data_IF_067424576496
#
_entry.id   IF_067424576496
#
_cell.length_a   1.000
_cell.length_b   1.000
_cell.length_c   1.000
_cell.angle_alpha   90.00
_cell.angle_beta   90.00
_cell.angle_gamma   90.00
#
_symmetry.space_group_name_H-M   'P 1'
#
loop_
_entity.id
_entity.type
_entity.pdbx_description
1 polymer ?
#
# COMPACT_ATOMS: atom_id res chain seq x y z
N UNK A 1 -16.90 18.57 -23.47
CA UNK A 1 -16.29 17.57 -23.14
C UNK A 1 -15.97 17.03 -22.00
N UNK A 2 -16.23 17.82 -20.66
CA UNK A 2 -15.39 17.78 -19.64
C UNK A 2 -16.19 17.01 -18.34
N UNK A 3 -16.99 16.41 -18.48
CA UNK A 3 -18.28 15.91 -17.45
C UNK A 3 -17.82 14.46 -17.14
N UNK A 4 -16.93 14.27 -17.41
CA UNK A 4 -16.46 12.37 -17.14
C UNK A 4 -15.79 12.12 -16.12
N UNK A 5 -15.32 13.13 -15.03
CA UNK A 5 -13.92 12.87 -14.05
C UNK A 5 -15.01 13.33 -12.65
N UNK A 6 -16.46 12.75 -12.56
CA UNK A 6 -17.04 12.89 -11.17
C UNK A 6 -16.87 11.36 -10.42
N UNK A 7 -15.94 10.96 -10.92
CA UNK A 7 -15.71 9.99 -9.70
C UNK A 7 -14.78 10.05 -8.98
N UNK A 8 -13.72 11.10 -9.57
CA UNK A 8 -12.41 11.39 -8.42
C UNK A 8 -12.40 12.39 -7.46
N UNK A 9 -13.89 13.32 -7.94
CA UNK A 9 -14.20 14.18 -6.50
C UNK A 9 -14.95 13.68 -5.74
N UNK A 10 -15.52 12.76 -5.73
CA UNK A 10 -16.44 12.04 -5.43
C UNK A 10 -15.72 11.25 -4.13
N UNK A 11 -14.36 10.16 -4.48
CA UNK A 11 -13.58 10.02 -3.71
C UNK A 11 -12.78 10.53 -2.60
N UNK A 12 -12.51 11.77 -3.27
CA UNK A 12 -12.07 12.69 -2.27
C UNK A 12 -12.84 13.41 -1.38
N UNK A 13 -13.78 13.59 -1.71
CA UNK A 13 -15.25 14.44 -1.08
C UNK A 13 -15.32 13.04 0.33
N UNK A 14 -15.69 12.06 -0.22
CA UNK A 14 -16.01 11.13 0.63
C UNK A 14 -14.67 11.00 1.75
N UNK A 15 -13.43 10.81 1.10
CA UNK A 15 -12.11 10.99 2.57
C UNK A 15 -12.40 12.19 3.31
N UNK A 16 -12.48 13.52 2.50
CA UNK A 16 -12.36 14.50 3.27
C UNK A 16 -13.90 14.58 4.42
N UNK A 17 -14.75 14.01 3.92
CA UNK A 17 -16.07 14.13 4.75
C UNK A 17 -16.08 13.64 5.97
N UNK A 18 -15.28 12.39 5.33
CA UNK A 18 -14.89 10.88 6.64
C UNK A 18 -13.80 12.06 7.83
N UNK A 19 -13.07 12.54 7.37
CA UNK A 19 -11.73 13.38 7.95
C UNK A 19 -12.63 14.53 8.56
N UNK A 20 -13.62 15.23 8.36
CA UNK A 20 -14.25 16.21 8.92
C UNK A 20 -15.39 15.67 10.16
N UNK A 21 -15.72 14.46 9.96
CA UNK A 21 -16.83 14.11 10.76
C UNK A 21 -15.63 13.57 12.24
N UNK A 22 -14.43 13.34 11.97
CA UNK A 22 -13.93 12.68 13.06
C UNK A 22 -12.93 13.65 13.49
N UNK A 23 -13.32 14.77 13.39
CA UNK A 23 -12.63 15.95 14.04
C UNK A 23 -12.77 16.51 15.64
N UNK A 24 -14.25 15.79 16.45
CA UNK A 24 -15.47 15.80 17.46
C UNK A 24 -14.72 15.07 18.83
N UNK A 25 -14.45 14.46 18.79
CA UNK A 25 -14.46 13.59 19.92
C UNK A 25 -12.73 12.90 19.89
N UNK A 26 -12.47 12.80 21.08
CA UNK A 26 -11.10 12.65 21.74
C UNK A 26 -11.10 11.17 21.95
N UNK A 27 -11.31 10.43 21.26
CA UNK A 27 -11.44 8.71 21.45
C UNK A 27 -10.38 8.30 20.30
N UNK A 28 -10.17 9.04 19.11
CA UNK A 28 -10.28 9.15 17.55
C UNK A 28 -8.55 8.99 16.63
N UNK A 29 -7.80 9.47 18.14
CA UNK A 29 -6.51 9.27 17.56
C UNK A 29 -5.86 8.10 16.69
N UNK A 30 -6.10 7.35 17.37
CA UNK A 30 -5.78 6.31 16.64
C UNK A 30 -6.53 5.28 15.23
N UNK A 31 -7.69 5.52 15.14
CA UNK A 31 -8.49 5.52 13.75
C UNK A 31 -7.82 6.51 12.63
N UNK A 32 -7.61 7.58 12.72
CA UNK A 32 -7.05 8.63 12.20
C UNK A 32 -5.54 8.06 11.52
N UNK A 33 -5.02 7.87 12.47
CA UNK A 33 -3.39 7.12 11.99
C UNK A 33 -3.71 5.38 11.14
N UNK A 34 -4.68 4.82 11.27
CA UNK A 34 -4.64 3.78 10.50
C UNK A 34 -5.30 4.49 8.78
N UNK A 35 -5.76 5.28 8.57
CA UNK A 35 -6.50 5.65 7.30
C UNK A 35 -5.32 6.43 6.68
N UNK A 36 -4.54 7.24 7.42
CA UNK A 36 -3.66 7.97 6.26
C UNK A 36 -2.89 6.98 6.20
N UNK A 37 -2.58 6.09 7.15
CA UNK A 37 -1.31 5.03 6.96
C UNK A 37 -1.69 4.14 5.51
N UNK A 38 -2.95 3.98 6.05
CA UNK A 38 -3.40 2.88 4.26
C UNK A 38 -3.59 3.36 2.91
N UNK A 39 -4.29 4.88 3.13
CA UNK A 39 -3.91 5.84 1.96
C UNK A 39 -2.75 6.11 1.33
N UNK A 40 -1.74 6.55 2.55
CA UNK A 40 -0.06 6.41 2.10
C UNK A 40 -0.07 5.16 1.23
N UNK A 41 0.03 3.61 1.71
CA UNK A 41 0.07 2.19 1.36
C UNK A 41 -0.22 2.37 -0.18
N UNK A 42 -1.78 2.81 -0.21
CA UNK A 42 -2.51 2.05 -1.46
C UNK A 42 -2.03 3.32 -2.62
N UNK A 43 -1.54 4.81 -2.31
CA UNK A 43 -1.37 5.62 -3.39
C UNK A 43 0.39 5.21 -4.11
N UNK A 44 0.81 5.17 -2.80
CA UNK A 44 2.38 4.56 -2.94
C UNK A 44 2.33 3.07 -4.21
N UNK A 45 1.37 2.25 -3.61
CA UNK A 45 0.87 0.92 -4.69
C UNK A 45 0.66 1.35 -6.29
N UNK A 46 -0.47 2.01 -5.77
CA UNK A 46 -1.34 2.51 -7.40
C UNK A 46 0.17 3.61 -7.79
N UNK A 47 0.99 4.63 -7.69
CA UNK A 47 1.93 5.16 -8.25
C UNK A 47 3.60 4.13 -8.94
N UNK A 48 3.95 3.31 -7.90
CA UNK A 48 4.67 2.86 -8.29
C UNK A 48 4.03 1.61 -9.13
N UNK A 49 3.63 0.90 -8.95
CA UNK A 49 2.76 -0.07 -10.22
C UNK A 49 2.63 0.58 -11.62
N UNK A 50 2.20 1.54 -11.56
CA UNK A 50 1.63 2.55 -12.66
C UNK A 50 2.93 3.16 -13.44
N UNK A 51 4.53 3.57 -12.59
CA UNK A 51 5.36 3.75 -13.06
C UNK A 51 6.06 2.65 -14.07
N UNK A 52 5.78 1.00 -12.76
CA UNK A 52 6.11 0.19 -13.85
C UNK A 52 5.56 -0.25 -15.22
N UNK A 53 4.55 0.11 -15.37
CA UNK A 53 3.70 -0.80 -16.63
C UNK A 53 4.02 0.63 -17.63
N UNK A 54 3.58 1.91 -17.33
CA UNK A 54 4.32 3.08 -18.18
C UNK A 54 5.68 2.88 -18.66
N UNK A 55 6.30 2.39 -17.99
CA UNK A 55 7.54 1.70 -18.40
C UNK A 55 8.38 0.85 -19.63
N UNK A 56 7.59 -0.34 -18.84
CA UNK A 56 7.32 -1.09 -19.68
C UNK A 56 6.46 -1.03 -20.95
N UNK A 57 5.27 -0.54 -21.15
CA UNK A 57 4.51 -0.69 -22.03
C UNK A 57 5.27 0.96 -23.13
N UNK A 58 5.93 1.43 -22.71
CA UNK A 58 6.87 2.05 -23.60
C UNK A 58 8.05 1.19 -23.94
N UNK A 59 8.92 0.92 -23.72
CA UNK A 59 9.89 -0.01 -23.52
C UNK A 59 9.64 -1.14 -25.20
N UNK A 60 8.46 -1.71 -24.52
CA UNK A 60 8.19 -2.81 -25.59
C UNK A 60 7.21 -2.49 -26.74
N UNK A 61 6.47 -1.62 -26.84
CA UNK A 61 4.93 -1.47 -27.81
C UNK A 61 5.46 0.15 -28.22
N UNK A 62 6.14 1.25 -27.58
CA UNK A 62 6.13 2.44 -28.11
C UNK A 62 7.51 2.90 -28.98
N UNK A 63 8.43 2.02 -29.02
CA UNK A 63 10.13 1.86 -28.78
C UNK A 63 10.47 2.34 -30.67
N UNK A 64 9.81 3.70 -31.71
CA UNK A 64 10.04 3.61 -32.71
C UNK A 64 11.03 4.86 -32.64
N UNK A 65 11.85 4.96 -33.35
CA UNK A 65 12.67 6.12 -33.54
C UNK A 65 11.74 7.55 -33.91
N UNK A 66 11.92 8.67 -33.08
CA UNK A 66 11.13 10.19 -33.98
C UNK A 66 11.97 10.39 -34.48
N UNK A 67 11.75 10.49 -35.58
CA UNK A 67 12.03 11.70 -37.22
C UNK A 67 12.53 12.56 -36.21
N UNK A 68 14.03 12.87 -36.60
CA UNK A 68 14.41 13.75 -35.68
C UNK A 68 14.31 15.50 -36.60
N UNK A 69 13.16 16.11 -37.01
CA UNK A 69 13.19 17.18 -37.69
C UNK A 69 11.62 18.18 -37.16
N UNK A 70 11.10 17.70 -36.58
CA UNK A 70 9.71 18.35 -36.13
C UNK A 70 9.11 18.08 -34.48
N UNK A 71 9.38 19.33 -33.44
CA UNK A 71 8.64 19.54 -32.63
C UNK A 71 7.09 18.86 -32.69
N UNK A 72 6.28 18.07 -32.29
CA UNK A 72 5.20 17.80 -32.72
C UNK A 72 4.63 18.45 -31.23
N UNK A 73 3.72 18.91 -31.63
CA UNK A 73 2.43 19.91 -30.56
C UNK A 73 2.20 18.24 -29.35
N UNK A 74 2.12 18.42 -28.19
CA UNK A 74 1.22 16.88 -27.52
C UNK A 74 0.21 16.16 -28.03
N UNK A 75 -0.57 17.27 -28.78
CA UNK A 75 -2.15 16.56 -29.71
C UNK A 75 -1.57 16.06 -31.28
N UNK A 76 -0.45 16.38 -31.19
CA UNK A 76 0.27 15.55 -32.41
C UNK A 76 0.91 14.45 -32.16
N UNK A 77 1.76 14.16 -30.88
CA UNK A 77 1.59 12.91 -30.60
C UNK A 77 0.57 11.35 -30.93
N UNK A 78 1.60 10.59 -31.11
CA UNK A 78 1.22 9.09 -31.19
C UNK A 78 0.21 8.90 -30.24
N UNK A 79 -0.62 8.53 -30.47
CA UNK A 79 -1.99 7.92 -29.23
C UNK A 79 -1.18 7.41 -28.15
N UNK A 80 -0.14 6.52 -28.56
CA UNK A 80 0.73 5.25 -27.16
C UNK A 80 1.45 5.79 -26.44
N UNK A 81 2.12 6.98 -27.04
CA UNK A 81 2.78 8.32 -26.26
C UNK A 81 1.98 8.82 -25.43
N UNK A 82 1.05 9.71 -25.60
CA UNK A 82 -0.12 10.34 -24.84
C UNK A 82 -0.49 9.16 -24.06
N UNK A 83 -0.58 8.11 -23.96
CA UNK A 83 -1.45 6.95 -22.92
C UNK A 83 -0.03 6.87 -22.13
N UNK A 84 1.26 6.32 -22.13
CA UNK A 84 2.56 6.92 -21.21
C UNK A 84 2.42 8.06 -20.14
N UNK A 85 2.99 8.86 -21.24
CA UNK A 85 2.59 10.21 -20.96
C UNK A 85 1.40 10.42 -19.37
N UNK A 86 0.85 10.38 -20.28
CA UNK A 86 -0.31 10.25 -18.98
C UNK A 86 -0.96 9.65 -18.09
N UNK A 87 -0.39 8.06 -17.77
CA UNK A 87 -0.26 7.35 -17.00
C UNK A 87 1.04 7.85 -16.32
N UNK A 88 2.05 8.02 -16.34
CA UNK A 88 3.31 8.41 -15.82
C UNK A 88 3.10 9.82 -15.11
N UNK A 89 2.31 10.63 -15.38
CA UNK A 89 1.43 12.06 -14.73
C UNK A 89 0.93 12.07 -13.52
N UNK A 90 -0.11 10.71 -13.98
CA UNK A 90 -0.86 10.04 -13.06
C UNK A 90 -0.57 9.80 -11.55
N UNK A 91 0.66 8.71 -12.05
CA UNK A 91 1.12 7.95 -11.23
C UNK A 91 2.42 8.68 -10.49
N UNK A 92 2.53 9.88 -10.98
CA UNK A 92 3.65 10.74 -9.92
C UNK A 92 2.84 11.62 -8.96
N UNK A 93 1.46 11.91 -9.82
CA UNK A 93 0.67 12.82 -8.92
C UNK A 93 0.27 11.85 -7.78
N UNK A 94 -0.04 10.44 -7.44
CA UNK A 94 -0.34 9.49 -6.95
C UNK A 94 0.55 9.27 -5.61
N UNK A 95 2.14 9.17 -6.30
CA UNK A 95 3.36 9.20 -5.57
C UNK A 95 3.04 10.21 -4.46
N UNK A 96 3.24 11.58 -5.00
CA UNK A 96 2.96 13.09 -4.50
C UNK A 96 1.95 12.83 -3.32
N UNK A 97 0.72 12.53 -3.64
CA UNK A 97 -0.25 12.81 -2.85
C UNK A 97 -0.03 11.51 -1.61
N UNK A 98 0.56 10.42 -2.01
CA UNK A 98 1.12 9.05 -1.02
C UNK A 98 2.33 9.96 0.35
N UNK A 99 3.01 10.57 -0.58
CA UNK A 99 3.74 11.36 0.22
C UNK A 99 3.58 12.34 1.17
N UNK A 100 2.39 13.09 0.69
CA UNK A 100 1.64 14.02 1.54
C UNK A 100 1.26 13.64 2.31
N UNK A 101 0.16 12.35 1.72
CA UNK A 101 -0.73 11.51 3.27
C UNK A 101 0.68 10.75 4.69
N UNK A 102 1.55 10.80 3.91
CA UNK A 102 2.74 10.28 5.19
C UNK A 102 3.33 11.56 5.81
N UNK A 103 3.77 12.55 5.28
CA UNK A 103 3.57 13.80 6.01
C UNK A 103 3.00 14.66 6.67
N UNK A 104 1.83 14.23 6.77
CA UNK A 104 0.71 14.27 6.90
C UNK A 104 0.72 13.87 8.55
N UNK A 105 0.60 12.78 8.21
CA UNK A 105 0.71 12.01 9.48
C UNK A 105 1.77 11.91 10.28
N UNK A 106 2.95 12.20 10.14
CA UNK A 106 4.22 12.67 11.18
C UNK A 106 3.90 13.99 11.33
N UNK A 107 2.78 14.88 11.51
CA UNK A 107 2.23 16.03 11.90
C UNK A 107 2.85 16.95 12.15
N UNK A 108 4.32 17.07 11.76
CA UNK A 108 5.43 17.47 11.94
C UNK A 108 6.71 17.87 10.90
N UNK A 109 6.93 18.93 10.48
CA UNK A 109 8.18 19.30 8.92
C UNK A 109 9.40 18.65 9.68
N UNK A 110 9.84 18.71 11.01
CA UNK A 110 11.29 18.62 11.52
C UNK A 110 10.83 17.11 11.52
N UNK A 111 10.25 16.28 11.90
CA UNK A 111 10.11 14.71 11.90
C UNK A 111 9.95 14.22 10.33
N UNK A 112 9.28 15.01 9.15
CA UNK A 112 9.99 14.68 7.94
C UNK A 112 11.08 14.59 7.54
N UNK A 113 11.59 15.79 7.82
CA UNK A 113 13.03 15.87 7.45
C UNK A 113 14.26 14.97 8.24
N UNK A 114 13.99 14.64 10.01
CA UNK A 114 14.52 13.47 10.56
C UNK A 114 14.60 12.23 9.32
N UNK A 115 12.99 12.05 9.06
CA UNK A 115 13.35 10.52 8.21
C UNK A 115 13.91 10.74 7.01
N UNK A 116 14.85 11.28 6.73
CA UNK A 116 15.65 11.53 5.38
C UNK A 116 16.85 11.73 6.11
N UNK A 117 17.26 12.41 7.41
CA UNK A 117 18.79 12.52 7.60
C UNK A 117 19.02 12.31 8.99
N UNK A 118 18.31 11.41 9.33
CA UNK A 118 18.62 10.65 10.87
C UNK A 118 19.45 9.59 10.67
N UNK A 119 20.63 9.29 11.32
CA UNK A 119 21.21 8.03 11.60
C UNK A 119 20.96 7.44 12.71
N UNK A 120 20.41 6.09 12.74
CA UNK A 120 20.72 5.26 11.80
C UNK A 120 20.29 4.70 10.73
N UNK A 121 20.94 4.12 9.27
CA UNK A 121 19.70 3.83 8.41
C UNK A 121 18.93 2.91 8.68
N UNK A 122 17.61 3.42 8.87
CA UNK A 122 16.34 2.01 9.18
C UNK A 122 15.89 2.08 8.22
N UNK A 123 15.17 0.49 7.65
CA UNK A 123 14.09 0.27 6.76
C UNK A 123 13.08 1.77 6.27
N UNK A 124 12.65 2.29 7.18
CA UNK A 124 11.88 3.33 7.17
C UNK A 124 11.89 4.66 6.20
N UNK A 125 13.74 4.62 6.72
CA UNK A 125 14.75 6.00 6.27
C UNK A 125 14.90 5.43 4.22
N UNK A 126 15.20 4.27 4.14
CA UNK A 126 15.36 3.89 3.15
C UNK A 126 14.20 3.92 1.94
N UNK A 127 13.09 3.69 2.51
CA UNK A 127 11.64 3.69 1.99
C UNK A 127 11.59 4.69 1.43
N UNK A 128 11.66 6.39 2.43
CA UNK A 128 11.10 7.20 1.93
C UNK A 128 12.08 7.95 1.32
N UNK A 129 13.56 7.70 0.87
CA UNK A 129 14.59 7.91 -0.12
C UNK A 129 13.86 7.41 -1.52
N UNK A 130 13.79 5.85 -1.31
CA UNK A 130 13.27 5.39 -2.23
C UNK A 130 11.70 5.73 -3.26
N UNK A 131 10.47 6.41 -2.78
CA UNK A 131 9.35 7.14 -2.58
C UNK A 131 9.73 8.32 -3.53
N UNK A 132 10.85 9.21 -2.47
CA UNK A 132 11.31 10.10 -3.09
C UNK A 132 11.80 10.40 -4.73
N UNK A 133 12.97 9.66 -4.52
CA UNK A 133 13.77 8.85 -6.07
C UNK A 133 12.58 8.63 -7.10
N UNK A 134 11.50 7.54 -6.57
CA UNK A 134 10.93 7.19 -7.64
C UNK A 134 9.41 8.75 -8.14
N UNK A 135 9.48 8.87 -7.30
CA UNK A 135 8.75 10.39 -7.62
C UNK A 135 9.38 11.32 -8.53
N UNK A 136 10.73 11.77 -8.31
CA UNK A 136 11.88 12.68 -8.76
C UNK A 136 11.67 11.76 -10.27
N UNK A 137 11.62 10.67 -10.51
CA UNK A 137 12.45 10.02 -11.69
C UNK A 137 11.00 9.87 -12.72
N UNK A 138 9.76 9.37 -12.24
CA UNK A 138 8.43 9.73 -12.61
C UNK A 138 8.15 10.92 -13.10
N UNK A 139 8.55 12.13 -12.27
CA UNK A 139 8.07 13.44 -12.83
C UNK A 139 9.25 13.82 -14.15
N UNK A 140 10.20 13.32 -14.07
CA UNK A 140 11.51 13.64 -14.90
C UNK A 140 10.82 12.97 -16.15
N UNK A 141 10.60 12.05 -16.17
CA UNK A 141 9.88 11.49 -17.44
C UNK A 141 8.69 11.65 -17.98
N UNK A 142 7.81 11.87 -16.59
CA UNK A 142 6.24 12.98 -17.41
C UNK A 142 6.63 13.76 -18.33
N UNK A 143 7.69 15.08 -17.72
CA UNK A 143 8.20 16.46 -18.01
C UNK A 143 8.43 16.03 -19.23
N UNK A 144 9.57 14.84 -19.40
CA UNK A 144 10.36 15.08 -20.68
C UNK A 144 9.61 14.70 -22.36
N UNK A 145 8.59 13.93 -21.53
CA UNK A 145 7.12 13.42 -22.26
C UNK A 145 6.20 14.32 -22.87
N UNK A 146 5.94 15.44 -22.41
CA UNK A 146 5.31 16.71 -22.54
C UNK A 146 5.74 17.84 -22.77
N UNK A 147 7.19 17.59 -22.41
CA UNK A 147 8.21 18.88 -23.12
C UNK A 147 8.98 18.40 -23.98
N UNK A 148 9.04 19.04 -25.25
CA UNK A 148 10.09 18.24 -26.15
C UNK A 148 11.23 18.97 -25.69
N UNK A 149 12.33 17.91 -25.05
CA UNK A 149 13.72 18.29 -24.87
C UNK A 149 14.58 17.57 -26.35
N UNK A 150 14.62 18.43 -26.97
CA UNK A 150 15.79 17.81 -27.93
C UNK A 150 17.11 16.93 -27.81
N UNK A 151 17.99 17.55 -26.79
CA UNK A 151 18.78 16.93 -26.84
C UNK A 151 18.95 15.56 -25.49
N UNK A 152 18.03 15.39 -25.63
CA UNK A 152 17.49 14.41 -24.38
C UNK A 152 17.54 13.07 -25.30
N UNK A 153 18.80 12.38 -25.80
CA UNK A 153 18.85 11.15 -26.09
C UNK A 153 18.45 9.81 -25.87
N UNK A 154 17.44 9.02 -26.52
CA UNK A 154 17.01 7.93 -26.56
C UNK A 154 17.42 6.81 -25.57
N UNK A 155 18.80 6.71 -25.52
CA UNK A 155 19.60 5.77 -24.27
C UNK A 155 18.88 6.00 -22.82
N UNK A 156 19.33 7.87 -23.16
CA UNK A 156 19.12 8.68 -21.76
C UNK A 156 17.89 7.74 -21.18
N UNK A 157 16.36 7.85 -22.09
CA UNK A 157 14.99 7.67 -21.54
C UNK A 157 14.97 6.01 -21.48
N UNK A 158 15.48 5.40 -21.68
CA UNK A 158 15.41 3.66 -21.96
C UNK A 158 16.26 3.89 -20.22
N UNK A 159 17.48 4.24 -20.46
CA UNK A 159 17.97 4.05 -18.67
C UNK A 159 16.94 4.30 -17.62
N UNK A 160 16.58 5.78 -17.62
CA UNK A 160 15.63 6.30 -16.95
C UNK A 160 14.35 5.57 -16.64
N UNK A 161 13.55 5.25 -18.18
CA UNK A 161 12.90 3.77 -17.45
C UNK A 161 13.13 2.44 -17.07
N UNK A 162 14.76 1.84 -17.35
CA UNK A 162 15.31 1.10 -16.62
C UNK A 162 14.82 1.16 -15.28
N UNK A 163 15.77 2.45 -14.72
CA UNK A 163 15.67 2.77 -13.28
C UNK A 163 14.51 2.39 -12.66
N UNK A 164 13.61 3.34 -13.00
CA UNK A 164 12.17 3.44 -12.34
C UNK A 164 11.25 2.82 -12.45
N UNK A 165 11.48 1.36 -13.05
CA UNK A 165 10.67 0.27 -13.15
C UNK A 165 11.80 -0.15 -12.00
N UNK A 166 13.16 -0.37 -11.57
CA UNK A 166 13.72 -0.97 -10.64
C UNK A 166 13.41 -0.69 -8.90
N UNK A 167 13.16 0.99 -8.86
CA UNK A 167 13.01 1.62 -7.88
C UNK A 167 11.33 1.68 -7.74
N UNK A 168 10.67 1.15 -8.68
CA UNK A 168 9.34 1.17 -8.92
C UNK A 168 9.10 -0.20 -7.91
N UNK A 169 9.15 -1.37 -8.21
CA UNK A 169 9.34 -2.92 -7.93
C UNK A 169 10.06 -2.16 -6.76
N UNK A 170 11.25 -1.94 -6.01
CA UNK A 170 11.61 -1.68 -4.53
C UNK A 170 10.16 -0.68 -3.63
N UNK A 171 9.76 0.05 -4.66
CA UNK A 171 8.64 0.42 -3.72
C UNK A 171 7.25 -0.25 -3.47
N UNK A 172 7.29 -0.75 -4.45
CA UNK A 172 6.08 -2.22 -4.38
C UNK A 172 6.41 -2.84 -2.91
N UNK A 173 7.65 -3.78 -3.32
CA UNK A 173 7.97 -4.43 -1.55
C UNK A 173 7.91 -3.78 -0.67
N UNK A 174 8.88 -2.83 -0.54
CA UNK A 174 9.04 -1.94 0.60
C UNK A 174 7.46 -1.54 1.25
N UNK A 175 6.86 -1.04 1.04
CA UNK A 175 4.93 -1.07 1.50
C UNK A 175 4.85 -1.49 2.26
N UNK A 176 5.18 -3.66 1.64
CA UNK A 176 4.83 -4.63 2.11
C UNK A 176 5.64 -4.75 3.36
N UNK A 177 7.05 -4.51 3.33
CA UNK A 177 7.86 -4.83 3.72
C UNK A 177 8.06 -3.84 5.24
N UNK A 178 7.74 -2.69 5.08
CA UNK A 178 7.21 -1.67 6.30
C UNK A 178 6.32 -2.08 7.48
N UNK A 179 5.61 -2.65 6.80
CA UNK A 179 4.42 -3.12 8.10
C UNK A 179 5.34 -4.40 9.07
N UNK A 180 6.28 -5.20 8.30
CA UNK A 180 6.91 -5.84 9.15
C UNK A 180 7.81 -5.47 10.20
N UNK A 181 8.48 -4.14 10.16
CA UNK A 181 9.15 -3.59 10.83
C UNK A 181 8.64 -3.39 11.66
N UNK A 182 6.86 -3.37 12.31
CA UNK A 182 6.31 -3.04 13.33
C UNK A 182 6.01 -4.34 14.32
N UNK A 183 6.69 -4.92 14.84
CA UNK A 183 7.02 -5.93 15.70
C UNK A 183 6.18 -6.43 16.64
N UNK A 184 4.79 -5.34 16.82
CA UNK A 184 3.72 -5.64 17.66
C UNK A 184 2.96 -6.55 17.21
N UNK A 185 2.42 -7.04 15.44
CA UNK A 185 1.94 -7.66 14.99
C UNK A 185 2.56 -8.53 14.07
N UNK A 186 2.14 -10.00 14.82
CA UNK A 186 2.94 -10.84 14.26
C UNK A 186 2.70 -11.47 12.74
N UNK A 187 1.22 -11.31 12.63
CA UNK A 187 0.83 -11.01 11.53
C UNK A 187 1.41 -10.78 9.89
N UNK A 188 1.85 -9.53 10.03
CA UNK A 188 2.69 -8.53 9.12
C UNK A 188 4.14 -9.49 8.97
N UNK A 189 4.70 -9.90 10.00
CA UNK A 189 6.24 -10.84 9.60
C UNK A 189 6.01 -12.06 9.02
N UNK A 190 4.69 -12.31 7.98
CA UNK A 190 4.60 -13.34 7.34
C UNK A 190 5.03 -12.86 5.96
N UNK A 191 5.69 -13.83 5.48
CA UNK A 191 6.57 -13.37 3.86
C UNK A 191 5.57 -13.04 2.84
N UNK A 192 3.75 -13.83 2.88
CA UNK A 192 3.19 -13.71 2.05
C UNK A 192 2.46 -11.76 1.91
N UNK A 193 2.57 -11.14 3.40
CA UNK A 193 2.34 -9.54 2.96
C UNK A 193 3.27 -9.29 1.82
N UNK A 194 4.38 -8.97 2.08
CA UNK A 194 5.27 -7.85 0.92
C UNK A 194 5.06 -8.74 -0.32
N UNK A 195 4.65 -10.09 -0.69
CA UNK A 195 4.21 -10.50 -1.61
C UNK A 195 2.37 -9.75 -2.60
N UNK A 196 1.83 -10.09 -1.48
CA UNK A 196 0.45 -9.33 -1.70
C UNK A 196 0.68 -7.78 -2.39
N UNK A 197 1.21 -7.12 -1.37
CA UNK A 197 1.19 -5.75 -1.98
C UNK A 197 2.10 -5.48 -3.03
N UNK A 198 3.56 -6.04 -3.03
CA UNK A 198 3.61 -6.42 -4.58
C UNK A 198 3.20 -6.72 -5.99
N UNK A 199 2.07 -7.36 -5.59
CA UNK A 199 1.28 -7.94 -6.82
C UNK A 199 0.20 -7.07 -7.27
N UNK A 200 -0.72 -6.62 -5.72
CA UNK A 200 -1.73 -6.01 -5.67
C UNK A 200 -0.73 -4.01 -6.91
N UNK A 201 0.05 -4.04 -6.16
CA UNK A 201 0.76 -3.04 -6.96
C UNK A 201 0.76 -2.89 -8.05
N UNK A 202 1.88 -4.50 -8.72
CA UNK A 202 1.58 -4.54 -10.35
C UNK A 202 0.37 -5.05 -11.11
N UNK A 203 -0.54 -5.19 -10.03
CA UNK A 203 -2.10 -4.96 -11.04
C UNK A 203 -2.47 -3.72 -11.18
N UNK A 204 -2.49 -2.63 -10.14
CA UNK A 204 -2.72 -1.30 -10.52
C UNK A 204 -1.92 -1.08 -11.42
N UNK A 205 -0.75 -1.01 -11.47
CA UNK A 205 -0.51 -0.30 -12.67
C UNK A 205 -0.77 -1.41 -14.19
N UNK A 206 -1.31 -2.42 -14.71
CA UNK A 206 -2.21 -2.98 -15.64
C UNK A 206 -3.42 -1.95 -15.15
N UNK A 207 -4.01 -1.60 -14.32
CA UNK A 207 -5.25 -1.02 -14.39
C UNK A 207 -5.62 0.68 -14.90
N UNK A 208 -4.45 1.14 -14.14
CA UNK A 208 -3.79 2.41 -14.60
C UNK A 208 -3.77 2.65 -16.27
N UNK A 209 -3.00 1.26 -16.89
CA UNK A 209 -2.56 1.31 -18.39
C UNK A 209 -3.83 1.20 -18.88
N UNK A 210 -5.03 0.59 -18.71
CA UNK A 210 -6.61 0.12 -18.88
C UNK A 210 -7.27 1.36 -18.89
N UNK A 211 -7.07 2.21 -17.70
CA UNK A 211 -8.03 3.04 -17.51
C UNK A 211 -7.46 4.42 -18.32
N UNK A 212 -5.83 4.80 -18.60
CA UNK A 212 -5.35 5.53 -19.63
C UNK A 212 -6.20 5.64 -20.73
N UNK A 213 -6.03 4.07 -21.23
CA UNK A 213 -6.29 3.91 -22.69
C UNK A 213 -8.01 4.15 -22.81
N UNK A 214 -8.42 4.60 -22.01
CA UNK A 214 -10.13 5.72 -22.34
C UNK A 214 -10.04 7.05 -22.83
N UNK A 215 -8.64 7.24 -22.56
CA UNK A 215 -8.74 9.13 -22.84
C UNK A 215 -8.05 9.38 -24.00
N UNK A 216 -7.75 7.99 -24.96
CA UNK A 216 -6.75 7.94 -26.04
C UNK A 216 -7.66 7.28 -27.21
N UNK A 217 -7.12 7.69 -28.08
CA UNK A 217 -7.59 7.38 -29.50
C UNK A 217 -6.90 5.89 -29.87
N UNK A 218 -7.64 4.77 -30.50
CA UNK A 218 -7.31 3.37 -30.31
C UNK A 218 -6.36 2.95 -31.51
N UNK A 219 -4.75 3.29 -31.27
CA UNK A 219 -4.14 3.22 -32.10
C UNK A 219 -3.54 1.31 -32.13
N UNK A 220 -3.21 0.81 -33.10
CA UNK A 220 -2.61 -0.73 -32.90
C UNK A 220 -1.61 -0.78 -32.18
N UNK A 221 -0.39 0.43 -31.23
CA UNK A 221 0.19 -0.05 -29.99
C UNK A 221 -0.48 -0.19 -29.12
N UNK A 222 -1.10 0.98 -28.93
CA UNK A 222 -2.07 0.98 -27.47
C UNK A 222 -3.07 -0.12 -27.26
N UNK A 223 -3.50 -0.52 -28.14
CA UNK A 223 -4.19 -1.99 -28.41
C UNK A 223 -3.58 -2.80 -27.62
N UNK A 224 -2.35 -3.45 -28.20
CA UNK A 224 -1.52 -4.57 -27.55
C UNK A 224 -0.79 -4.20 -26.72
N UNK A 225 -0.74 -3.19 -26.11
CA UNK A 225 -0.36 -2.57 -24.61
C UNK A 225 -1.42 -2.83 -23.73
N UNK A 226 -2.93 -2.11 -24.00
CA UNK A 226 -3.77 -2.96 -22.95
C UNK A 226 -4.14 -4.53 -22.87
N UNK A 227 -3.65 -5.28 -24.13
CA UNK A 227 -4.27 -6.53 -24.54
C UNK A 227 -3.12 -7.02 -23.67
N UNK A 228 -1.61 -6.51 -23.93
CA UNK A 228 -0.80 -7.43 -22.74
C UNK A 228 -0.73 -6.95 -21.59
N UNK A 229 -1.70 -5.38 -20.77
CA UNK A 229 -1.61 -5.47 -19.19
C UNK A 229 -2.85 -6.33 -18.85
N UNK A 230 -3.92 -6.50 -19.51
CA UNK A 230 -5.01 -7.67 -19.28
C UNK A 230 -4.65 -8.70 -19.15
N UNK A 231 -3.43 -9.23 -19.86
CA UNK A 231 -3.19 -10.67 -20.15
C UNK A 231 -2.41 -11.23 -18.93
N UNK A 232 -1.01 -10.04 -18.46
CA UNK A 232 -0.46 -9.79 -17.21
C UNK A 232 -1.24 -9.81 -15.99
N UNK A 233 -2.37 -8.76 -16.01
CA UNK A 233 -2.89 -8.66 -14.97
C UNK A 233 -3.83 -9.53 -14.39
N UNK A 234 -4.74 -10.81 -15.32
CA UNK A 234 -5.00 -11.70 -15.09
C UNK A 234 -3.99 -13.10 -14.54
N UNK A 235 -3.06 -13.40 -15.08
CA UNK A 235 -1.78 -13.85 -14.11
C UNK A 235 -1.60 -13.39 -12.48
N UNK A 236 -1.04 -11.91 -12.36
CA UNK A 236 -1.08 -11.25 -10.99
C UNK A 236 -2.41 -11.64 -10.37
N UNK A 237 -3.34 -11.29 -10.68
CA UNK A 237 -4.77 -11.72 -9.97
C UNK A 237 -4.77 -12.86 -9.48
N UNK A 238 -4.47 -14.13 -10.21
CA UNK A 238 -4.15 -15.61 -9.50
C UNK A 238 -3.24 -15.39 -8.88
N UNK A 239 -2.15 -15.02 -8.69
CA UNK A 239 -0.33 -15.15 -7.75
C UNK A 239 -0.99 -14.24 -6.81
N UNK A 240 -2.10 -13.52 -6.92
CA UNK A 240 -2.95 -12.56 -5.78
C UNK A 240 -3.85 -13.25 -4.68
N UNK A 241 -4.52 -14.41 -5.58
CA UNK A 241 -5.65 -15.12 -4.95
C UNK A 241 -4.69 -15.85 -4.22
N UNK A 242 -3.49 -17.06 -5.31
CA UNK A 242 -3.03 -17.85 -4.25
C UNK A 242 -1.88 -17.23 -3.06
N UNK A 243 -1.59 -16.20 -3.09
CA UNK A 243 -0.77 -15.34 -2.27
C UNK A 243 -1.84 -14.90 -1.11
N UNK A 244 -3.06 -14.38 -0.99
CA UNK A 244 -4.17 -14.41 -0.44
C UNK A 244 -4.66 -15.79 0.80
N UNK A 245 -4.67 -16.52 0.11
CA UNK A 245 -4.73 -18.31 0.68
C UNK A 245 -3.35 -18.50 1.43
N UNK A 246 -2.28 -17.95 0.62
CA UNK A 246 -1.15 -18.33 1.74
C UNK A 246 -1.16 -17.60 3.22
N UNK A 247 -1.56 -16.62 2.71
CA UNK A 247 -1.85 -15.50 4.33
C UNK A 247 -2.49 -16.18 4.96
N UNK A 248 -3.80 -16.52 4.20
CA UNK A 248 -4.96 -17.18 5.20
C UNK A 248 -4.63 -18.39 5.96
N UNK A 249 -4.10 -19.50 5.58
CA UNK A 249 -3.79 -20.99 5.55
C UNK A 249 -2.21 -21.04 6.76
N UNK A 250 -1.79 -19.89 6.72
CA UNK A 250 -0.56 -19.21 7.72
C UNK A 250 -0.75 -18.74 8.67
N UNK A 251 -2.16 -17.95 8.75
CA UNK A 251 -2.67 -17.19 9.76
C UNK A 251 -3.86 -17.90 10.71
N UNK A 252 -4.44 -19.22 9.98
CA UNK A 252 -5.17 -20.15 10.72
C UNK A 252 -4.61 -20.60 10.90
N UNK A 253 -2.89 -21.63 10.40
CA UNK A 253 -2.55 -22.92 11.13
C UNK A 253 -1.21 -22.23 12.19
N UNK A 254 -1.41 -20.91 12.71
CA UNK A 254 -0.27 -20.55 13.43
C UNK A 254 -1.06 -20.91 15.31
N UNK A 255 0.07 -21.19 16.13
CA UNK A 255 -0.54 -21.24 17.59
C UNK A 255 -0.28 -20.13 17.93
N UNK A 256 0.20 -18.90 17.71
CA UNK A 256 0.16 -17.65 18.45
C UNK A 256 -1.16 -16.98 18.15
N UNK A 257 -1.78 -16.67 19.50
CA UNK A 257 -3.20 -15.59 19.67
C UNK A 257 -3.06 -14.76 19.33
N UNK A 258 -1.97 -14.26 18.64
CA UNK A 258 -2.38 -12.68 18.15
C UNK A 258 -2.11 -12.92 16.89
N UNK A 259 -2.20 -13.92 15.73
CA UNK A 259 -2.06 -14.27 14.85
C UNK A 259 -3.64 -14.81 14.59
N UNK A 260 -4.32 -16.12 15.33
CA UNK A 260 -5.27 -16.15 15.51
C UNK A 260 -6.27 -15.48 15.46
N UNK A 261 -6.06 -14.19 16.16
CA UNK A 261 -7.03 -12.99 16.95
C UNK A 261 -6.88 -12.12 15.33
N UNK A 262 -6.11 -11.85 14.53
CA UNK A 262 -5.93 -11.24 13.21
C UNK A 262 -6.71 -12.08 12.46
N UNK A 263 -6.90 -13.82 12.47
CA UNK A 263 -7.06 -14.49 11.59
C UNK A 263 -8.61 -14.21 11.84
N UNK A 264 -9.06 -14.20 12.71
CA UNK A 264 -10.93 -14.16 13.36
C UNK A 264 -11.30 -13.04 12.57
N UNK A 265 -10.51 -11.44 12.68
CA UNK A 265 -11.19 -10.18 12.20
C UNK A 265 -11.24 -10.46 10.91
N UNK A 266 -10.17 -10.63 9.93
CA UNK A 266 -10.21 -10.96 8.49
C UNK A 266 -11.70 -11.90 8.22
N UNK A 267 -11.88 -13.16 9.45
CA UNK A 267 -13.09 -14.07 8.84
C UNK A 267 -13.93 -13.31 9.29
N UNK A 268 -14.63 -12.66 10.08
CA UNK A 268 -16.03 -12.27 10.89
C UNK A 268 -15.74 -10.78 11.69
N UNK A 269 -14.39 -10.20 11.55
CA UNK A 269 -14.25 -8.77 12.44
C UNK A 269 -14.28 -8.00 11.59
N UNK A 270 -13.50 -6.79 11.86
CA UNK A 270 -13.80 -5.23 11.22
C UNK A 270 -13.47 -5.38 10.10
N UNK A 271 -12.17 -6.09 9.57
CA UNK A 271 -11.51 -6.33 8.96
C UNK A 271 -12.34 -7.24 7.41
N UNK A 272 -13.07 -8.07 7.77
CA UNK A 272 -13.99 -9.17 7.01
C UNK A 272 -14.66 -8.32 5.60
N UNK A 273 -14.91 -7.17 5.92
CA UNK A 273 -15.54 -6.51 5.05
C UNK A 273 -14.79 -5.96 3.84
N UNK A 274 -13.69 -5.14 3.99
CA UNK A 274 -12.75 -4.74 3.13
C UNK A 274 -11.73 -5.88 2.51
N UNK A 275 -11.81 -7.59 3.30
CA UNK A 275 -10.95 -8.15 2.73
C UNK A 275 -12.06 -9.60 1.97
N UNK A 276 -13.10 -9.47 2.12
CA UNK A 276 -14.47 -10.38 1.35
C UNK A 276 -14.69 -9.57 0.02
N UNK A 277 -15.33 -8.38 0.46
CA UNK A 277 -15.99 -7.46 -0.17
C UNK A 277 -15.20 -6.78 -1.02
N UNK A 278 -14.85 -6.07 -0.69
CA UNK A 278 -13.93 -4.86 -1.75
C UNK A 278 -12.46 -5.87 -2.14
N UNK A 279 -11.53 -6.76 -1.44
CA UNK A 279 -10.59 -7.22 -2.43
C UNK A 279 -10.92 -8.72 -2.92
N UNK A 280 -11.39 -9.72 -2.24
CA UNK A 280 -11.28 -10.88 -2.88
C UNK A 280 -12.97 -10.44 -4.08
N UNK A 281 -14.13 -9.99 -3.48
CA UNK A 281 -15.09 -10.55 -4.53
C UNK A 281 -15.06 -9.54 -5.33
N UNK A 282 -14.48 -8.27 -5.19
CA UNK A 282 -14.04 -6.82 -6.19
C UNK A 282 -13.06 -7.33 -6.88
N UNK A 283 -11.70 -7.45 -6.23
CA UNK A 283 -10.41 -7.22 -6.76
C UNK A 283 -10.40 -8.28 -7.20
N UNK A 284 -10.26 -9.63 -6.96
CA UNK A 284 -9.87 -10.68 -7.33
C UNK A 284 -11.25 -10.94 -8.42
N UNK A 285 -12.20 -11.85 -7.86
CA UNK A 285 -13.11 -12.35 -8.91
C UNK A 285 -13.87 -12.01 -10.08
N UNK A 286 -14.46 -10.24 -9.54
CA UNK A 286 -15.43 -9.53 -10.59
C UNK A 286 -14.03 -8.71 -11.21
N UNK A 287 -12.82 -8.44 -10.99
CA UNK A 287 -12.09 -7.98 -11.69
C UNK A 287 -11.39 -9.41 -13.15
N UNK A 288 -11.24 -10.51 -12.43
CA UNK A 288 -11.10 -11.16 -13.36
C UNK A 288 -11.61 -11.42 -14.31
N UNK A 289 -12.93 -11.70 -14.05
CA UNK A 289 -14.36 -12.46 -14.74
C UNK A 289 -14.37 -11.35 -16.07
N UNK A 290 -14.60 -9.95 -15.83
CA UNK A 290 -14.46 -8.96 -16.50
C UNK A 290 -13.19 -8.98 -17.45
N UNK A 291 -11.77 -9.03 -16.96
CA UNK A 291 -10.43 -9.00 -18.04
C UNK A 291 -11.04 -10.70 -19.07
N UNK A 292 -10.63 -11.23 -17.94
CA UNK A 292 -11.08 -12.77 -19.01
C UNK A 292 -12.33 -12.69 -20.32
N UNK A 293 -12.99 -12.36 -19.60
CA UNK A 293 -14.55 -11.96 -20.78
C UNK A 293 -14.18 -11.05 -21.76
N UNK A 294 -13.38 -9.68 -21.15
CA UNK A 294 -12.87 -8.88 -22.41
C UNK A 294 -11.33 -9.56 -23.35
N UNK A 295 -10.81 -10.14 -22.53
CA UNK A 295 -9.94 -11.40 -23.63
C UNK A 295 -10.57 -12.36 -24.65
N UNK A 296 -11.78 -13.02 -24.17
CA UNK A 296 -12.61 -14.29 -25.05
C UNK A 296 -12.97 -13.63 -26.36
N UNK A 297 -14.09 -12.36 -25.65
CA UNK A 297 -14.93 -11.53 -26.68
C UNK A 297 -13.66 -10.93 -27.66
N UNK A 298 -12.57 -10.51 -27.32
CA UNK A 298 -11.36 -9.79 -27.72
C UNK A 298 -10.90 -10.42 -29.23
N UNK A 299 -10.73 -11.90 -29.51
CA UNK A 299 -10.18 -12.82 -30.17
C UNK A 299 -11.32 -12.84 -31.09
N UNK A 300 -12.62 -12.85 -31.02
CA UNK A 300 -13.43 -12.95 -32.18
C UNK A 300 -13.67 -11.72 -32.92
N UNK A 301 -13.23 -10.51 -32.51
CA UNK A 301 -13.69 -9.13 -33.46
C UNK A 301 -12.21 -8.30 -33.94
N UNK A 302 -11.35 -9.25 -33.57
CA UNK A 302 -9.54 -8.31 -33.89
C UNK A 302 -9.74 -8.26 -35.13
N UNK A 303 -10.14 -9.01 -36.33
CA UNK A 303 -10.32 -8.79 -37.91
C UNK A 303 -11.43 -7.96 -38.47
N UNK A 304 -12.36 -7.71 -37.65
CA UNK A 304 -13.31 -6.84 -38.46
C UNK A 304 -13.14 -5.53 -37.56
N UNK A 305 -12.74 -5.28 -36.46
CA UNK A 305 -12.42 -3.85 -35.82
C UNK A 305 -11.64 -3.23 -36.40
N UNK A 306 -10.07 -3.71 -36.77
CA UNK A 306 -8.96 -3.43 -37.13
C UNK A 306 -9.49 -2.73 -38.76
N UNK A 307 -10.72 -2.62 -39.15
CA UNK A 307 -11.11 -2.17 -40.60
C UNK A 307 -11.39 -0.94 -40.39
N UNK A 308 -12.27 -0.98 -39.13
CA UNK A 308 -13.16 0.36 -38.69
C UNK A 308 -12.80 1.41 -37.67
N UNK A 309 -11.59 1.15 -37.30
CA UNK A 309 -11.47 2.40 -36.31
C UNK A 309 -11.68 2.14 -34.91
N UNK A 310 -12.80 1.02 -34.62
CA UNK A 310 -13.49 0.84 -33.58
C UNK A 310 -12.33 0.86 -32.26
N UNK A 311 -12.28 0.77 -31.22
CA UNK A 311 -11.89 0.82 -29.81
C UNK A 311 -11.78 -0.76 -29.78
N UNK A 312 -10.62 -1.61 -29.47
CA UNK A 312 -10.48 -2.97 -29.18
C UNK A 312 -11.32 -3.66 -28.44
N UNK A 313 -11.66 -3.18 -27.36
CA UNK A 313 -12.39 -3.38 -25.90
C UNK A 313 -13.69 -2.15 -25.76
N UNK A 314 -15.12 -2.75 -25.34
CA UNK A 314 -15.99 -1.35 -24.84
C UNK A 314 -15.14 -0.61 -23.49
N UNK A 315 -15.25 0.57 -23.80
CA UNK A 315 -14.60 1.43 -22.95
C UNK A 315 -15.46 1.44 -21.43
N UNK A 316 -16.73 0.71 -21.87
CA UNK A 316 -17.08 0.65 -19.95
C UNK A 316 -16.48 -0.73 -19.79
N UNK A 317 -16.42 -1.49 -20.01
CA UNK A 317 -15.45 -3.08 -19.47
C UNK A 317 -14.12 -2.35 -19.14
N UNK A 318 -13.44 -1.81 -19.58
CA UNK A 318 -12.32 -1.62 -19.39
C UNK A 318 -12.08 -0.64 -18.16
N UNK A 319 -12.92 0.52 -18.16
CA UNK A 319 -13.07 1.20 -16.91
C UNK A 319 -13.82 0.33 -15.93
N UNK A 320 -14.68 -0.67 -16.01
CA UNK A 320 -15.00 -1.14 -14.86
C UNK A 320 -13.95 -2.47 -14.16
N UNK A 321 -12.97 -2.91 -15.11
CA UNK A 321 -12.09 -3.71 -14.64
C UNK A 321 -10.65 -3.37 -14.03
N UNK A 322 -10.59 -2.01 -14.46
CA UNK A 322 -9.70 -0.86 -14.05
C UNK A 322 -9.93 -0.35 -12.30
N UNK A 323 -11.78 0.13 -12.37
CA UNK A 323 -12.43 0.43 -11.15
C UNK A 323 -11.97 -0.77 -9.83
N UNK A 324 -12.47 -2.02 -9.84
CA UNK A 324 -12.58 -2.94 -9.85
C UNK A 324 -10.90 -3.37 -9.03
N UNK A 325 -10.01 -3.52 -9.75
CA UNK A 325 -8.53 -3.76 -9.30
C UNK A 325 -8.29 -2.31 -8.02
N UNK A 326 -8.62 -1.41 -8.43
CA UNK A 326 -7.84 -0.09 -7.67
C UNK A 326 -8.97 -0.59 -6.31
N UNK A 327 -10.13 -0.99 -6.35
CA UNK A 327 -11.16 -0.73 -5.26
C UNK A 327 -10.83 -2.24 -4.10
N UNK A 328 -9.95 -3.31 -5.19
CA UNK A 328 -9.72 -4.40 -4.60
C UNK A 328 -8.12 -4.07 -3.73
N UNK A 329 -7.45 -3.39 -4.39
CA UNK A 329 -6.13 -3.24 -3.74
C UNK A 329 -6.25 -2.07 -2.32
N UNK A 330 -7.34 -1.12 -2.83
CA UNK A 330 -7.54 -0.37 -1.22
C UNK A 330 -8.26 -1.95 -0.33
N UNK A 331 -9.13 -2.34 -0.86
CA UNK A 331 -9.75 -3.47 0.10
C UNK A 331 -8.61 -3.98 0.97
N UNK A 332 -7.91 -4.53 0.12
CA UNK A 332 -6.76 -5.11 0.44
C UNK A 332 -5.58 -4.57 1.84
N UNK A 333 -5.32 -2.90 1.57
CA UNK A 333 -4.28 -2.34 2.69
C UNK A 333 -5.25 -2.11 3.56
N UNK A 334 -6.66 -2.42 3.66
CA UNK A 334 -7.62 -1.74 4.68
C UNK A 334 -7.81 -3.13 5.42
N UNK A 335 -7.41 -3.67 4.80
CA UNK A 335 -7.72 -5.21 5.77
C UNK A 335 -6.96 -5.49 6.39
N UNK A 336 -5.57 -5.07 5.33
CA UNK A 336 -4.34 -5.91 6.09
C UNK A 336 -4.06 -5.02 7.59
N UNK A 337 -4.25 -3.70 7.18
CA UNK A 337 -3.91 -2.62 8.61
C UNK A 337 -4.77 -2.48 9.81
N UNK A 338 -6.39 -2.85 9.47
CA UNK A 338 -7.04 -3.14 10.22
C UNK A 338 -7.12 -4.49 11.19
N UNK A 339 -6.78 -5.69 10.19
CA UNK A 339 -6.90 -7.04 11.08
C UNK A 339 -4.97 -7.37 12.00
N UNK A 340 -4.41 -6.02 11.97
CA UNK A 340 -3.67 -5.62 12.78
C UNK A 340 -3.41 -4.57 13.76
N UNK A 341 -4.14 -3.79 13.76
CA UNK A 341 -4.56 -3.01 14.43
C UNK A 341 -5.68 -3.50 15.93
N UNK A 342 -6.12 -4.61 15.51
CA UNK A 342 -6.83 -5.15 16.71
C UNK A 342 -6.25 -5.76 17.77
N UNK A 343 -5.32 -5.40 18.78
CA UNK A 343 -5.16 -6.29 19.87
C UNK A 343 -6.34 -6.47 20.77
N UNK A 344 -7.12 -7.81 20.75
CA UNK A 344 -8.39 -7.79 22.29
C UNK A 344 -7.87 -7.65 23.30
N UNK A 345 -8.42 -6.69 23.86
CA UNK A 345 -7.97 -5.72 25.37
C UNK A 345 -7.93 -6.95 26.22
N UNK A 346 -8.23 -8.06 26.31
CA UNK A 346 -8.30 -8.86 26.67
C UNK A 346 -6.75 -9.01 26.73
N UNK A 347 -6.20 -9.49 25.63
CA UNK A 347 -4.40 -9.79 26.64
C UNK A 347 -3.47 -8.53 26.49
N UNK A 348 -4.07 -7.15 26.49
CA UNK A 348 -3.61 -6.17 27.54
C UNK A 348 -3.54 -6.53 28.97
N UNK A 349 -4.71 -7.09 29.32
CA UNK A 349 -5.08 -7.44 30.96
C UNK A 349 -4.18 -8.76 31.04
N UNK A 350 -4.00 -9.42 30.54
CA UNK A 350 -3.26 -10.82 30.81
C UNK A 350 -2.04 -10.49 30.48
N UNK A 351 -1.20 -9.30 29.91
CA UNK A 351 0.32 -8.69 29.83
C UNK A 351 0.41 -8.00 30.79
N UNK A 352 -1.09 -7.46 31.87
CA UNK A 352 -0.07 -6.54 32.90
C UNK A 352 -0.07 -7.01 33.81
N UNK A 353 1.21 -6.75 34.29
CA UNK A 353 1.86 -7.01 35.78
C UNK A 353 0.74 -7.12 36.72
N UNK A 354 0.25 -8.32 37.25
CA UNK A 354 -0.08 -8.35 38.40
C UNK A 354 -0.12 -7.15 39.53
N UNK A 355 -0.84 -6.88 39.32
CA UNK A 355 -1.06 -5.14 40.01
C UNK A 355 -0.34 -5.66 41.60
N UNK A 356 0.24 -4.85 42.17
CA UNK A 356 0.92 -4.73 43.64
C UNK A 356 -0.16 -4.21 44.52
N UNK A 357 -0.36 -5.34 45.17
CA UNK A 357 -1.34 -4.76 46.23
C UNK A 357 -1.66 -3.63 46.55
N UNK A 358 -1.92 -2.64 46.78
CA UNK A 358 -2.56 -0.95 47.16
C UNK A 358 -2.38 -1.41 48.76
N UNK A 359 -1.38 0.11 48.95
CA UNK A 359 -0.73 0.10 50.48
C UNK A 359 -2.07 -0.08 51.53
N UNK A 360 -3.18 0.19 51.21
CA UNK A 360 -4.26 0.22 52.09
C UNK A 360 -4.73 -1.27 51.95
N UNK A 361 -4.55 -2.30 51.19
CA UNK A 361 -4.93 -4.02 51.64
C UNK A 361 -3.81 -4.69 52.65
N UNK A 362 -2.44 -3.76 52.67
CA UNK A 362 -1.25 -4.47 53.34
C UNK A 362 -1.73 -3.64 55.03
N UNK A 363 -2.29 -2.47 55.25
CA UNK A 363 -2.60 -1.61 56.37
C UNK A 363 -3.89 -2.56 57.30
N UNK A 364 -4.78 -3.09 56.05
CA UNK A 364 -5.94 -4.32 56.67
C UNK A 364 -5.47 -5.34 57.06
N UNK A 365 -4.81 -5.90 56.60
CA UNK A 365 -4.19 -7.20 57.07
C UNK A 365 -3.01 -7.20 58.34
N UNK A 366 -2.27 -5.89 58.53
CA UNK A 366 -1.61 -5.83 59.58
C UNK A 366 -2.84 -5.85 60.81
N UNK A 367 -3.59 -5.72 61.31
CA UNK A 367 -5.16 -4.95 61.97
C UNK A 367 -5.65 -6.17 62.76
N UNK A 368 -6.04 -7.34 61.44
CA UNK A 368 -6.45 -8.64 61.97
C UNK A 368 -5.24 -9.65 62.47
N UNK A 369 -4.06 -9.20 62.96
CA UNK A 369 -3.35 -10.19 63.51
C UNK A 369 -3.83 -10.14 65.18
N UNK A 370 -4.14 -11.68 65.83
CA UNK A 370 -4.48 -11.36 67.06
C UNK A 370 -3.19 -11.14 68.19
N UNK A 371 -3.10 -10.58 69.45
CA UNK A 371 -2.09 -9.84 70.34
C UNK A 371 -2.02 -11.74 70.56
N UNK A 372 -0.78 -12.35 70.67
CA UNK A 372 -0.72 -13.10 71.58
C UNK A 372 0.37 -12.62 72.67
N UNK A 373 0.16 -13.18 73.60
CA UNK A 373 0.49 -12.81 75.04
C UNK A 373 2.09 -12.71 75.52
N UNK A 374 2.60 -11.93 75.88
CA UNK A 374 3.51 -11.61 76.97
C UNK A 374 4.36 -13.10 77.63
N UNK A 375 5.47 -13.66 77.53
CA UNK A 375 5.93 -14.42 78.70
C UNK A 375 7.73 -14.27 77.97
N UNK A 376 8.04 -13.85 79.21
CA UNK A 376 9.41 -12.80 79.65
C UNK A 376 10.55 -14.15 79.02
N UNK A 377 11.76 -13.69 79.28
CA UNK A 377 12.92 -14.83 78.98
C UNK A 377 14.43 -13.98 79.11
N UNK A 378 14.95 -13.81 79.87
CA UNK A 378 16.15 -12.98 79.65
C UNK A 378 17.39 -13.61 79.03
N UNK A 379 18.17 -12.90 78.24
CA UNK A 379 19.48 -13.31 78.27
C UNK A 379 20.40 -13.20 76.65
N UNK A 380 21.41 -11.90 77.22
CA UNK A 380 22.93 -11.89 76.50
C UNK A 380 23.21 -11.97 75.40
N UNK A 381 23.74 -11.01 75.04
CA UNK A 381 24.84 -10.58 74.70
C UNK A 381 25.82 -10.97 73.28
N UNK A 382 26.41 -9.92 72.80
CA UNK A 382 27.56 -9.72 71.71
C UNK A 382 26.84 -10.70 70.86
N UNK A 383 27.40 -10.31 69.47
CA UNK A 383 28.76 -9.32 68.27
C UNK A 383 28.55 -8.38 67.46
N UNK A 384 29.56 -7.78 67.31
CA UNK A 384 29.58 -6.81 65.97
C UNK A 384 30.41 -7.74 65.15
N UNK A 385 30.24 -7.53 64.10
CA UNK A 385 31.57 -7.65 62.80
C UNK A 385 30.52 -6.92 61.46
N UNK A 386 30.70 -6.04 60.86
CA UNK A 386 31.96 -5.37 60.08
C UNK A 386 32.17 -6.00 58.56
N UNK A 387 32.05 -5.20 57.91
CA UNK A 387 32.54 -5.24 56.36
C UNK A 387 31.81 -4.59 54.77
N UNK A 388 31.83 -4.02 54.80
CA UNK A 388 31.97 -3.25 53.50
C UNK A 388 32.04 -3.90 51.83
N UNK A 389 31.39 -2.97 51.27
CA UNK A 389 31.86 -2.75 49.27
C UNK A 389 32.26 -3.77 48.66
N UNK A 390 31.69 -4.09 47.24
CA UNK A 390 32.17 -3.82 46.08
C UNK A 390 31.30 -2.92 45.28
N UNK A 391 31.95 -1.96 44.57
CA UNK A 391 31.28 -1.50 43.56
C UNK A 391 31.99 -2.38 42.39
N UNK A 392 31.25 -2.51 41.64
CA UNK A 392 31.45 -2.38 39.88
C UNK A 392 30.44 -1.82 39.02
#
# INVERSE_FOLDING_TARGET
>A
MWNRFSLLPHVVIYIGERLRHTSGNGIEGGALFGELVTAYLFLAGVGAGGVAAASVADLLFVHEPFGADVVPDFAEKRPAERLVAGVLALSCGALALGAGCLAADLGRADRVLSLFLAPPVTLMNLGAWAVALLTAVAAALALARFLYVPWLRRCAMVVAETIACGLAVVVAVYAGLLLQTLSGVRLWSSPWVPALFALSAASCGCALLMAGALFVEGDGSVRKAVRSAARVDVVVIVAEAVAAAGLLAFALGSDHAGVRASATSLMHGPAALPWWAAFVACGLAAALAVEVGCLVRGHGRSRSAAKAGAKAYPTAALALAAALVLVGALGLRAAVVEAGAQRPLELQEAEAPASVPSENEEAAGLRSAPSAEKSGGEGSATEREDVTLWSN
#
